data_IF_263314334714
#
_entry.id   IF_263314334714
#
_cell.length_a   1.000
_cell.length_b   1.000
_cell.length_c   1.000
_cell.angle_alpha   90.00
_cell.angle_beta   90.00
_cell.angle_gamma   90.00
#
_symmetry.space_group_name_H-M   'P 1'
#
loop_
_entity.id
_entity.type
_entity.pdbx_description
1 polymer ?
#
# COMPACT_ATOMS: atom_id res chain seq x y z
N UNK A 1 9.61 4.55 -13.27
CA UNK A 1 9.59 5.31 -12.11
C UNK A 1 8.27 4.06 -11.27
N UNK A 2 8.39 4.59 -9.89
CA UNK A 2 7.54 3.86 -9.03
C UNK A 2 6.93 4.54 -7.78
N UNK A 3 5.80 4.52 -7.15
CA UNK A 3 5.40 5.25 -6.03
C UNK A 3 5.87 4.25 -4.57
N UNK A 4 6.13 4.68 -3.77
CA UNK A 4 6.25 3.37 -2.74
C UNK A 4 5.48 4.55 -1.55
N UNK A 5 4.70 3.60 -1.31
CA UNK A 5 4.03 4.30 0.52
C UNK A 5 3.88 3.19 1.16
N UNK A 6 4.39 3.01 2.09
CA UNK A 6 4.76 2.13 3.27
C UNK A 6 4.30 2.92 4.68
N UNK A 7 3.26 1.89 5.03
CA UNK A 7 2.83 2.21 6.81
C UNK A 7 2.45 3.36 6.56
N UNK A 8 1.40 4.14 6.15
CA UNK A 8 0.39 5.06 6.26
C UNK A 8 0.05 5.19 7.19
N UNK A 9 -0.50 6.24 7.88
CA UNK A 9 -1.47 6.18 8.84
C UNK A 9 -3.27 5.80 8.69
N UNK A 10 -3.47 4.64 9.12
CA UNK A 10 -4.52 4.38 8.75
C UNK A 10 -5.78 5.50 9.47
N UNK A 11 -5.50 5.90 10.32
CA UNK A 11 -6.96 6.97 11.01
C UNK A 11 -8.11 6.15 11.35
N UNK A 12 -7.96 5.01 12.53
CA UNK A 12 -9.01 4.48 12.75
C UNK A 12 -10.26 5.07 13.24
N UNK A 13 -10.52 6.39 14.33
CA UNK A 13 -11.47 7.16 14.09
C UNK A 13 -12.30 8.02 12.93
N UNK A 14 -13.34 7.36 12.90
CA UNK A 14 -14.41 7.71 11.93
C UNK A 14 -14.26 9.29 11.78
N UNK A 15 -14.17 10.42 12.44
CA UNK A 15 -13.83 12.03 12.48
C UNK A 15 -12.86 12.32 11.57
N UNK A 16 -11.50 11.16 11.58
CA UNK A 16 -10.28 11.22 11.16
C UNK A 16 -10.28 10.72 9.43
N UNK A 17 -11.40 10.11 9.09
CA UNK A 17 -11.35 9.97 7.76
C UNK A 17 -11.04 10.38 6.69
N UNK A 18 -10.49 11.89 6.45
CA UNK A 18 -10.69 12.26 5.86
C UNK A 18 -8.84 12.68 5.64
N UNK A 19 -8.18 12.38 6.91
CA UNK A 19 -6.92 12.44 6.66
C UNK A 19 -6.56 11.30 6.66
N UNK A 20 -6.98 10.33 5.69
CA UNK A 20 -6.15 9.10 5.29
C UNK A 20 -5.89 9.43 3.97
N UNK A 21 -4.39 8.82 3.34
CA UNK A 21 -3.82 9.42 2.49
C UNK A 21 -4.68 9.05 1.13
N UNK A 22 -5.50 7.69 1.09
CA UNK A 22 -5.74 6.74 0.23
C UNK A 22 -7.49 7.36 0.47
N UNK A 23 -7.68 8.20 -1.07
CA UNK A 23 -9.09 8.54 -1.22
C UNK A 23 -9.16 8.26 -2.78
N UNK A 24 -10.63 8.39 -3.13
CA UNK A 24 -10.62 8.72 -4.91
C UNK A 24 -10.08 9.29 -5.29
N UNK A 25 -9.90 10.95 -5.01
CA UNK A 25 -8.83 11.16 -6.02
C UNK A 25 -7.64 10.66 -5.50
N UNK A 26 -6.81 10.84 -4.42
CA UNK A 26 -5.52 10.27 -4.05
C UNK A 26 -5.06 9.23 -5.40
N UNK A 27 -6.17 7.76 -5.24
CA UNK A 27 -6.21 7.00 -6.45
C UNK A 27 -6.01 7.44 -7.61
N UNK A 28 -7.00 8.06 -8.01
CA UNK A 28 -6.52 8.38 -9.42
C UNK A 28 -5.31 9.62 -9.56
N UNK A 29 -5.09 10.34 -8.69
CA UNK A 29 -3.61 10.96 -9.05
C UNK A 29 -2.71 10.11 -9.20
N UNK A 30 -2.41 8.83 -8.56
CA UNK A 30 -1.26 7.53 -8.19
C UNK A 30 -1.61 7.48 -10.06
N UNK A 31 -2.07 6.91 -10.08
CA UNK A 31 -2.85 6.40 -11.71
C UNK A 31 -2.45 7.49 -12.90
N UNK A 32 -2.93 8.55 -12.91
CA UNK A 32 -2.51 9.92 -13.90
C UNK A 32 -0.55 9.86 -13.61
N UNK A 33 0.11 10.47 -12.48
CA UNK A 33 1.14 10.28 -12.65
C UNK A 33 2.16 8.98 -12.69
N UNK A 34 1.40 7.96 -12.89
CA UNK A 34 2.15 6.85 -13.27
C UNK A 34 2.52 6.40 -14.42
N UNK A 35 3.67 6.66 -14.90
CA UNK A 35 4.35 6.08 -16.26
C UNK A 35 4.02 5.19 -16.46
N UNK A 36 3.63 4.86 -18.26
CA UNK A 36 3.22 3.36 -18.50
C UNK A 36 4.61 2.52 -18.10
N UNK A 37 3.95 0.93 -17.82
CA UNK A 37 4.81 0.37 -17.16
C UNK A 37 5.43 0.57 -15.12
N UNK A 38 5.18 1.61 -14.95
CA UNK A 38 5.39 2.18 -13.86
C UNK A 38 4.31 1.58 -12.50
N UNK A 39 5.03 1.68 -11.53
CA UNK A 39 4.06 0.97 -10.38
C UNK A 39 3.94 1.67 -9.01
N UNK A 40 2.89 0.90 -8.46
CA UNK A 40 2.29 1.99 -7.21
C UNK A 40 2.84 0.59 -6.41
N UNK A 41 3.42 0.84 -4.89
CA UNK A 41 3.47 -0.41 -3.90
C UNK A 41 3.13 0.22 -2.79
N UNK A 42 2.36 -0.46 -2.11
CA UNK A 42 1.37 -0.12 -1.06
C UNK A 42 2.29 -1.31 0.22
N UNK A 43 2.34 -0.65 1.27
CA UNK A 43 2.35 -1.88 2.52
C UNK A 43 1.79 -1.33 3.77
N UNK A 44 0.82 -2.53 4.63
CA UNK A 44 0.16 -1.60 5.53
C UNK A 44 0.12 -2.90 6.74
N UNK A 45 0.51 -2.50 8.05
CA UNK A 45 0.45 -3.43 8.92
C UNK A 45 -1.52 -3.81 9.27
N UNK A 46 -1.93 -3.08 8.74
CA UNK A 46 -3.49 -2.49 9.28
C UNK A 46 -4.52 -3.56 8.19
N UNK A 47 -5.37 -4.68 8.48
CA UNK A 47 -6.19 -5.13 7.65
C UNK A 47 -7.45 -4.60 6.90
N UNK A 48 -7.66 -3.85 8.24
CA UNK A 48 -9.31 -2.98 7.54
C UNK A 48 -8.95 -2.35 6.49
N UNK A 49 -7.44 -1.65 7.07
CA UNK A 49 -7.07 -0.46 6.25
C UNK A 49 -6.57 -1.01 5.02
N UNK A 50 -5.85 -2.00 4.94
CA UNK A 50 -5.48 -2.90 3.31
C UNK A 50 -6.96 -2.69 2.38
N UNK A 51 -7.91 -3.47 3.03
CA UNK A 51 -9.02 -3.96 2.37
C UNK A 51 -10.10 -2.86 2.05
N UNK A 52 -9.64 -1.65 2.78
CA UNK A 52 -10.37 -0.22 2.02
C UNK A 52 -9.24 -0.01 0.95
N UNK A 53 -8.37 0.46 0.97
CA UNK A 53 -7.49 0.23 -0.17
C UNK A 53 -7.31 -0.44 -1.02
N UNK A 54 -7.26 -1.67 -0.76
CA UNK A 54 -7.86 -2.23 -2.46
C UNK A 54 -8.76 -2.22 -3.12
N UNK A 55 -9.94 -1.84 -2.14
CA UNK A 55 -11.34 -1.65 -2.73
C UNK A 55 -11.40 -0.23 -3.70
N UNK A 56 -10.71 0.63 -2.48
CA UNK A 56 -10.71 1.96 -3.54
C UNK A 56 -9.89 1.90 -5.20
N UNK A 57 -8.97 1.22 -4.79
CA UNK A 57 -8.45 0.85 -6.39
C UNK A 57 -8.65 0.14 -7.57
N UNK A 58 -9.88 -0.88 -7.03
CA UNK A 58 -10.14 -1.99 -7.80
C UNK A 58 -11.53 -0.99 -8.55
N UNK A 59 -12.15 0.18 -7.71
CA UNK A 59 -13.21 1.06 -8.22
C UNK A 59 -12.97 2.15 -8.63
N UNK A 60 -11.63 2.59 -8.82
CA UNK A 60 -11.53 4.12 -9.34
C UNK A 60 -10.14 3.96 -10.42
N UNK A 61 -9.34 2.96 -10.11
CA UNK A 61 -8.18 3.03 -11.38
C UNK A 61 -8.25 2.18 -12.31
N UNK A 62 -7.51 2.05 -13.63
CA UNK A 62 -7.37 0.86 -14.50
C UNK A 62 -5.67 -0.19 -13.74
N UNK A 63 -5.51 -0.06 -13.32
CA UNK A 63 -4.15 0.04 -12.57
C UNK A 63 -4.42 -1.71 -12.40
N UNK A 64 -3.18 -2.28 -12.79
CA UNK A 64 -3.49 -3.83 -12.65
C UNK A 64 -2.90 -4.53 -11.49
N UNK A 65 -3.23 -5.23 -10.61
CA UNK A 65 -2.56 -5.59 -9.34
C UNK A 65 -1.85 -6.86 -9.66
N UNK A 66 -0.77 -6.81 -9.28
CA UNK A 66 0.60 -7.49 -9.77
C UNK A 66 1.31 -8.42 -8.44
N UNK A 67 0.95 -8.02 -7.30
CA UNK A 67 1.06 -8.60 -5.76
C UNK A 67 -0.55 -8.24 -4.88
N UNK A 68 -1.01 -8.59 -4.27
CA UNK A 68 -1.71 -8.99 -3.64
C UNK A 68 -1.66 -9.60 -2.47
N UNK A 69 -1.42 -9.84 -1.54
CA UNK A 69 -1.66 -10.48 -0.14
C UNK A 69 -0.18 -10.36 1.47
N UNK A 70 0.03 -11.41 1.38
CA UNK A 70 0.76 -11.23 2.84
C UNK A 70 2.22 -11.17 1.90
N UNK A 71 3.10 -9.71 2.45
CA UNK A 71 4.56 -10.05 2.41
C UNK A 71 5.74 -10.76 2.82
N UNK A 72 5.80 -11.36 1.79
CA UNK A 72 6.99 -12.76 2.41
C UNK A 72 8.09 -12.23 2.91
N UNK A 73 8.41 -12.62 3.77
CA UNK A 73 10.03 -12.66 4.75
C UNK A 73 11.42 -12.28 4.19
N UNK A 74 11.22 -12.94 2.85
CA UNK A 74 12.39 -13.01 1.84
C UNK A 74 12.60 -11.76 0.79
N UNK A 75 11.44 -10.89 0.78
CA UNK A 75 11.21 -10.60 -0.38
C UNK A 75 12.23 -8.94 -0.67
N UNK A 76 12.58 -9.00 0.92
CA UNK A 76 13.42 -7.35 1.25
C UNK A 76 14.18 -8.31 2.12
N UNK A 77 15.42 -7.88 1.27
CA UNK A 77 17.10 -7.80 1.90
C UNK A 77 16.95 -7.03 4.04
N UNK A 78 17.66 -7.33 4.33
CA UNK A 78 17.51 -7.26 5.71
C UNK A 78 17.88 -5.67 5.53
N UNK A 79 18.94 -5.42 5.00
CA UNK A 79 19.70 -3.87 4.67
C UNK A 79 18.62 -2.92 4.09
N UNK A 80 17.61 -3.80 3.65
CA UNK A 80 16.54 -2.70 2.94
C UNK A 80 15.13 -2.40 3.59
N UNK A 81 14.99 -2.98 4.88
CA UNK A 81 14.19 -3.19 5.86
C UNK A 81 14.17 -1.92 6.10
N UNK A 82 12.49 -1.08 6.53
CA UNK A 82 12.52 0.14 7.10
C UNK A 82 12.69 -0.08 8.77
N UNK A 83 12.68 0.73 9.43
CA UNK A 83 12.41 0.22 11.19
C UNK A 83 11.46 -0.10 11.25
N UNK A 84 10.70 -0.15 10.98
CA UNK A 84 8.84 -0.41 11.05
C UNK A 84 9.02 -1.62 10.89
N UNK A 85 9.12 -2.33 9.64
CA UNK A 85 9.41 -3.72 9.34
C UNK A 85 10.24 -4.65 10.30
N UNK A 86 11.06 -4.09 11.09
CA UNK A 86 11.80 -4.45 12.00
C UNK A 86 11.37 -5.09 13.27
N UNK A 87 10.57 -3.78 13.94
CA UNK A 87 9.72 -3.85 14.86
C UNK A 87 8.59 -4.20 14.70
N UNK A 88 8.10 -4.89 13.81
CA UNK A 88 6.65 -5.05 13.82
C UNK A 88 6.90 -6.84 13.37
N UNK A 89 8.06 -7.40 12.62
CA UNK A 89 7.70 -8.34 12.42
C UNK A 89 8.57 -9.38 13.91
N UNK A 90 9.42 -7.97 14.98
CA UNK A 90 9.97 -8.72 16.44
C UNK A 90 8.49 -8.84 16.89
N UNK A 91 7.58 -8.65 16.67
CA UNK A 91 5.84 -8.56 16.87
C UNK A 91 5.32 -9.75 16.50
N UNK A 92 5.70 -10.59 15.69
CA UNK A 92 4.71 -11.54 14.57
C UNK A 92 3.76 -10.96 13.92
N UNK A 93 3.79 -9.94 13.44
CA UNK A 93 2.76 -9.08 13.17
C UNK A 93 3.00 -9.14 11.17
N UNK A 94 1.93 -9.46 10.56
CA UNK A 94 1.85 -9.68 9.01
C UNK A 94 2.16 -8.48 8.97
N UNK A 95 3.02 -8.90 7.42
CA UNK A 95 2.84 -7.19 6.11
C UNK A 95 1.80 -7.57 5.27
N UNK A 96 1.05 -6.53 4.87
CA UNK A 96 0.26 -6.64 3.78
C UNK A 96 0.69 -6.08 2.22
N UNK A 97 0.88 -6.52 1.30
CA UNK A 97 1.81 -5.53 0.26
C UNK A 97 0.82 -5.46 -1.11
N UNK A 98 0.16 -4.81 -1.41
CA UNK A 98 -0.46 -4.32 -2.84
C UNK A 98 0.81 -3.74 -3.90
N UNK A 99 0.75 -4.22 -4.49
CA UNK A 99 1.73 -3.81 -5.91
C UNK A 99 0.78 -3.79 -7.68
N UNK A 100 0.63 -2.22 -7.53
CA UNK A 100 -0.31 -2.32 -8.72
C UNK A 100 0.75 -1.79 -10.54
N UNK A 101 0.07 -1.92 -11.52
CA UNK A 101 1.14 -1.94 -12.50
C UNK A 101 0.32 -0.74 -13.42
N UNK A 102 0.56 0.10 -14.14
CA UNK A 102 0.11 1.14 -15.19
C UNK A 102 0.29 -0.13 -16.47
N UNK A 103 -0.52 -0.68 -17.23
CA UNK A 103 -0.53 -1.25 -18.57
C UNK A 103 -0.14 -0.18 -19.39
#
# INVERSE_FOLDING_TARGET
AAFHIYFSDPWPKRRHAKRRLFQPSTVSLFERKTARGGQVRIRTDVDWYFADIVALFEQHTRLRAVEKGILSPDTIPPDMRSNYEIKYRAKGKTILVLTLEKA
#
